data_IF_429599839369
#
_entry.id   IF_429599839369
#
_cell.length_a   1.000
_cell.length_b   1.000
_cell.length_c   1.000
_cell.angle_alpha   90.00
_cell.angle_beta   90.00
_cell.angle_gamma   90.00
#
_symmetry.space_group_name_H-M   'P 1'
#
loop_
_entity.id
_entity.type
_entity.pdbx_description
1 polymer ?
#
# COMPACT_ATOMS: atom_id res chain seq x y z
N UNK A 1 -7.57 -11.03 -5.44
CA UNK A 1 -7.83 -9.66 -5.27
C UNK A 1 -6.40 -9.47 -6.50
N UNK A 2 -6.60 -8.57 -7.16
CA UNK A 2 -5.98 -7.94 -8.59
C UNK A 2 -5.06 -6.48 -7.98
N UNK A 3 -4.02 -6.01 -9.02
CA UNK A 3 -3.68 -4.84 -9.03
C UNK A 3 -5.03 -3.69 -9.50
N UNK A 4 -5.92 -4.53 -10.72
CA UNK A 4 -6.71 -3.84 -10.93
C UNK A 4 -7.87 -2.90 -10.17
N UNK A 5 -8.17 -3.76 -9.03
CA UNK A 5 -8.72 -3.39 -8.18
C UNK A 5 -8.25 -2.27 -6.91
N UNK A 6 -6.74 -2.13 -6.88
CA UNK A 6 -6.48 -1.21 -6.21
C UNK A 6 -6.46 0.09 -6.66
N UNK A 7 -5.99 -0.09 -8.18
CA UNK A 7 -5.71 0.95 -9.02
C UNK A 7 -7.37 2.09 -9.02
N UNK A 8 -8.25 0.82 -9.32
CA UNK A 8 -10.08 1.19 -9.54
C UNK A 8 -10.32 1.96 -8.42
N UNK A 9 -9.79 1.71 -7.09
CA UNK A 9 -10.15 2.00 -5.42
C UNK A 9 -9.17 3.41 -5.53
N UNK A 10 -8.02 3.81 -6.04
CA UNK A 10 -7.59 4.99 -6.58
C UNK A 10 -8.09 5.79 -7.32
N UNK A 11 -8.50 5.58 -7.79
CA UNK A 11 -9.29 6.17 -9.12
C UNK A 11 -11.00 6.53 -8.57
N UNK A 12 -11.48 6.19 -7.94
CA UNK A 12 -12.62 6.41 -7.46
C UNK A 12 -13.14 7.60 -6.80
N UNK A 13 -11.75 8.16 -6.16
CA UNK A 13 -11.56 9.47 -5.56
C UNK A 13 -11.76 10.74 -6.68
N UNK A 14 -11.17 10.21 -7.76
CA UNK A 14 -10.90 11.54 -8.74
C UNK A 14 -10.37 11.05 -10.10
N UNK A 15 -9.66 11.82 -10.83
CA UNK A 15 -9.22 11.53 -12.29
C UNK A 15 -7.58 11.65 -11.50
N UNK A 16 -6.42 10.76 -12.35
CA UNK A 16 -5.39 10.90 -12.29
C UNK A 16 -4.17 10.15 -13.27
N UNK A 17 -3.31 11.39 -13.63
CA UNK A 17 -2.37 10.51 -14.60
C UNK A 17 -1.41 9.23 -13.99
N UNK A 18 -0.79 8.83 -14.65
CA UNK A 18 -0.54 7.34 -14.43
C UNK A 18 0.89 7.95 -13.58
N UNK A 19 1.29 8.82 -13.58
CA UNK A 19 2.65 9.70 -13.05
C UNK A 19 2.29 9.52 -11.37
N UNK A 20 0.71 10.04 -11.26
CA UNK A 20 0.03 10.66 -10.17
C UNK A 20 -0.34 9.48 -9.37
N UNK A 21 -0.81 7.82 -10.04
CA UNK A 21 -1.17 6.94 -9.81
C UNK A 21 0.34 6.02 -9.12
N UNK A 22 1.18 6.14 -9.73
CA UNK A 22 2.42 5.58 -9.47
C UNK A 22 3.03 6.11 -7.76
N UNK A 23 3.08 7.48 -7.78
CA UNK A 23 3.42 8.26 -6.97
C UNK A 23 2.87 7.72 -5.77
N UNK A 24 1.36 7.72 -5.77
CA UNK A 24 0.35 7.43 -4.78
C UNK A 24 0.96 6.02 -4.32
N UNK A 25 1.08 5.06 -5.26
CA UNK A 25 1.25 3.68 -4.75
C UNK A 25 2.49 3.44 -3.62
N UNK A 26 3.78 4.57 -4.65
CA UNK A 26 4.82 4.43 -3.87
C UNK A 26 4.77 5.45 -2.28
N UNK A 27 3.33 5.65 -1.92
CA UNK A 27 2.97 6.31 -0.57
C UNK A 27 2.20 5.75 0.12
N UNK A 28 1.05 6.35 -0.11
CA UNK A 28 -0.84 5.75 0.57
C UNK A 28 -0.87 3.95 0.33
N UNK A 29 -1.35 3.60 -1.54
CA UNK A 29 -1.43 2.83 -1.44
C UNK A 29 -0.67 1.35 -1.47
N UNK A 30 0.35 2.10 -1.63
CA UNK A 30 1.56 1.03 -1.83
C UNK A 30 2.51 0.26 -0.47
N UNK A 31 1.82 1.13 0.82
CA UNK A 31 1.60 0.34 2.18
C UNK A 31 0.83 -1.34 2.20
N UNK A 32 -0.30 -1.39 1.67
CA UNK A 32 -0.90 -2.50 1.58
C UNK A 32 -1.06 -3.01 0.58
N UNK A 33 -0.61 -2.86 -0.92
CA UNK A 33 -0.24 -3.01 -1.86
C UNK A 33 1.20 -2.57 -2.85
N UNK A 34 1.57 -3.60 -2.69
CA UNK A 34 3.36 -2.91 -3.15
C UNK A 34 3.14 -3.66 -5.01
N UNK A 35 3.18 -2.53 -5.87
CA UNK A 35 3.47 -2.75 -7.50
C UNK A 35 4.90 -1.73 -8.27
N UNK A 36 5.54 -2.59 -8.84
CA UNK A 36 6.49 -1.71 -9.49
C UNK A 36 5.32 -0.71 -10.59
N UNK A 37 6.14 0.44 -10.91
CA UNK A 37 5.74 1.56 -11.99
C UNK A 37 5.31 0.47 -13.00
N UNK A 38 6.23 -0.45 -13.60
CA UNK A 38 5.54 -0.91 -15.09
C UNK A 38 4.78 -2.16 -14.95
N UNK A 39 4.50 -2.25 -13.57
CA UNK A 39 3.18 -3.06 -13.68
C UNK A 39 2.00 -2.38 -13.27
N UNK A 40 2.14 -1.20 -12.98
CA UNK A 40 1.08 0.09 -13.02
C UNK A 40 0.91 0.14 -14.42
N UNK A 41 1.60 0.90 -14.90
CA UNK A 41 1.54 0.97 -16.34
C UNK A 41 0.89 0.09 -17.42
N UNK A 42 1.25 -1.27 -16.92
CA UNK A 42 0.26 -2.36 -17.98
C UNK A 42 -0.58 -2.94 -17.45
N UNK A 43 -0.94 -2.75 -16.24
CA UNK A 43 -2.67 -2.38 -15.61
C UNK A 43 -3.53 -1.49 -15.96
N UNK A 44 -2.78 -0.50 -16.32
CA UNK A 44 -3.55 0.97 -16.26
C UNK A 44 -3.87 0.98 -18.16
N UNK A 45 -3.24 0.26 -18.71
CA UNK A 45 -3.48 -0.12 -20.52
C UNK A 45 -4.37 -1.30 -20.30
N UNK A 46 -4.43 -2.31 -19.42
CA UNK A 46 -5.52 -3.51 -19.46
C UNK A 46 -6.72 -2.87 -19.37
N UNK A 47 -6.92 -2.06 -18.22
CA UNK A 47 -8.03 -1.68 -17.67
C UNK A 47 -8.74 -0.42 -18.44
N UNK A 48 -8.09 0.34 -19.63
CA UNK A 48 -8.51 0.97 -20.25
C UNK A 48 -8.74 0.02 -21.58
N UNK A 49 -8.38 -0.99 -22.42
CA UNK A 49 -9.10 -1.60 -23.54
C UNK A 49 -10.16 -2.28 -22.96
N UNK A 50 -10.52 -2.75 -21.78
CA UNK A 50 -12.02 -3.79 -20.53
C UNK A 50 -12.71 -2.42 -20.52
N UNK A 51 -12.53 -0.93 -21.24
CA UNK A 51 -13.39 -0.01 -20.77
C UNK A 51 -13.78 -0.21 -19.65
N UNK A 52 -12.29 -0.23 -18.30
CA UNK A 52 -12.98 0.12 -16.70
C UNK A 52 -12.35 1.36 -16.75
N UNK A 53 -11.34 1.73 -17.49
CA UNK A 53 -10.95 3.53 -17.62
C UNK A 53 -11.21 3.88 -18.69
N UNK A 54 -11.35 5.26 -18.64
CA UNK A 54 -11.00 6.06 -20.01
C UNK A 54 -9.97 7.24 -19.96
N UNK A 55 -9.27 7.50 -20.74
CA UNK A 55 -8.56 8.44 -20.45
C UNK A 55 -8.72 9.96 -21.44
N UNK A 56 -8.68 11.23 -21.18
CA UNK A 56 -8.79 12.35 -21.25
C UNK A 56 -7.15 13.06 -21.80
N UNK A 57 -6.86 13.51 -23.20
CA UNK A 57 -5.99 14.08 -23.12
C UNK A 57 -6.05 15.70 -22.42
N UNK A 58 -5.39 15.94 -22.08
CA UNK A 58 -5.13 17.72 -21.88
C UNK A 58 -3.75 18.04 -22.27
N UNK A 59 -4.19 19.20 -23.47
CA UNK A 59 -3.08 19.89 -24.36
C UNK A 59 -2.46 20.81 -23.04
N UNK A 60 -1.29 21.22 -22.72
CA UNK A 60 -0.91 22.15 -21.88
C UNK A 60 0.13 22.53 -22.72
N UNK A 61 0.08 24.10 -22.95
CA UNK A 61 1.11 24.86 -23.26
C UNK A 61 2.52 25.07 -22.46
N UNK A 62 3.49 24.44 -23.59
CA UNK A 62 5.11 24.70 -23.07
C UNK A 62 5.34 23.49 -22.44
N UNK A 63 4.17 22.54 -22.24
CA UNK A 63 4.82 20.79 -21.11
C UNK A 63 4.02 19.98 -22.37
N UNK A 64 4.53 18.58 -21.94
CA UNK A 64 3.32 17.40 -22.77
C UNK A 64 2.58 17.63 -22.51
N UNK A 65 1.46 16.69 -23.15
CA UNK A 65 0.71 16.87 -22.99
C UNK A 65 0.27 15.87 -21.44
N UNK A 66 -1.08 16.13 -20.82
CA UNK A 66 -1.29 15.24 -19.79
C UNK A 66 -2.44 14.31 -19.90
N UNK A 67 -2.40 13.10 -19.93
CA UNK A 67 -3.12 12.32 -20.25
C UNK A 67 -3.78 11.67 -18.70
N UNK A 68 -5.01 12.23 -18.31
CA UNK A 68 -5.60 11.66 -17.29
C UNK A 68 -6.21 10.55 -17.14
N UNK A 69 -6.73 9.81 -16.45
CA UNK A 69 -7.46 8.31 -16.20
C UNK A 69 -8.45 8.94 -15.22
N UNK A 70 -9.64 8.05 -15.73
CA UNK A 70 -11.15 7.99 -14.65
C UNK A 70 -11.17 7.13 -14.69
N UNK A 71 -12.08 6.67 -13.87
CA UNK A 71 -13.04 5.09 -13.73
C UNK A 71 -14.62 5.39 -14.13
N UNK A 72 -14.70 4.45 -15.53
CA UNK A 72 -16.11 4.45 -16.37
C UNK A 72 -17.21 3.75 -14.91
N UNK A 73 -18.41 4.02 -15.57
CA UNK A 73 -19.65 3.37 -15.11
C UNK A 73 -19.19 1.96 -14.45
N UNK A 74 -18.84 1.31 -15.47
CA UNK A 74 -18.98 -0.31 -15.98
C UNK A 74 -17.32 -0.29 -15.07
N UNK A 75 -16.62 0.15 -14.78
CA UNK A 75 -15.09 -0.05 -13.99
C UNK A 75 -15.62 0.46 -12.40
N UNK A 76 -16.59 1.21 -11.91
CA UNK A 76 -17.23 1.69 -10.89
C UNK A 76 -18.17 0.17 -10.35
N UNK A 77 -18.95 -0.23 -11.62
CA UNK A 77 -19.65 -1.13 -11.05
C UNK A 77 -18.89 -2.98 -10.79
N UNK A 78 -17.90 -2.76 -11.21
CA UNK A 78 -16.95 -4.07 -11.51
C UNK A 78 -16.33 -3.75 -10.05
N UNK A 79 -15.67 -3.22 -9.54
CA UNK A 79 -15.35 -2.88 -8.44
C UNK A 79 -16.19 -3.03 -7.27
N UNK A 80 -17.34 -2.07 -7.52
CA UNK A 80 -18.67 -2.53 -6.82
C UNK A 80 -18.96 -3.63 -6.08
N UNK A 81 -19.17 -4.80 -7.53
CA UNK A 81 -19.06 -6.30 -7.09
C UNK A 81 -18.02 -6.88 -6.80
N UNK A 82 -16.76 -6.13 -7.15
CA UNK A 82 -16.05 -7.05 -6.00
C UNK A 82 -15.61 -6.86 -4.52
N UNK A 83 -16.28 -5.64 -3.96
CA UNK A 83 -16.21 -4.76 -3.09
C UNK A 83 -17.18 -6.05 -2.18
N UNK A 84 -18.68 -6.14 -2.42
CA UNK A 84 -19.33 -6.68 -2.07
C UNK A 84 -19.45 -8.40 -1.98
N UNK A 85 -18.67 -8.81 -2.35
CA UNK A 85 -17.97 -10.17 -2.07
C UNK A 85 -16.93 -10.35 -0.32
N UNK A 86 -17.25 -11.23 -0.12
CA UNK A 86 -16.50 -12.25 1.31
C UNK A 86 -14.62 -11.91 0.86
N UNK A 87 -13.88 -11.13 1.76
CA UNK A 87 -12.42 -11.29 1.35
C UNK A 87 -12.29 -12.53 1.96
N UNK A 88 -10.92 -13.25 0.88
CA UNK A 88 -10.28 -13.95 1.91
C UNK A 88 -9.06 -13.47 2.80
N UNK A 89 -9.10 -14.14 3.82
CA UNK A 89 -7.69 -14.26 4.83
C UNK A 89 -5.93 -14.41 4.20
N UNK A 90 -5.65 -13.42 3.88
CA UNK A 90 -4.19 -13.96 3.31
C UNK A 90 -3.00 -14.71 4.28
N UNK A 91 -2.66 -15.71 3.85
CA UNK A 91 -1.76 -16.57 4.41
C UNK A 91 -0.56 -15.35 4.90
N UNK A 92 -0.28 -15.67 5.76
CA UNK A 92 1.62 -15.19 6.37
C UNK A 92 2.40 -15.81 5.26
N UNK A 93 3.44 -14.87 4.57
CA UNK A 93 4.65 -14.87 3.62
C UNK A 93 5.56 -14.12 3.96
N UNK A 94 6.30 -14.54 5.15
CA UNK A 94 7.81 -13.97 5.29
C UNK A 94 8.80 -14.45 4.96
N UNK A 95 10.08 -13.99 4.79
CA UNK A 95 11.04 -14.47 4.46
C UNK A 95 11.91 -14.23 5.45
N UNK A 96 11.92 -13.28 6.87
CA UNK A 96 12.43 -13.65 8.35
C UNK A 96 11.89 -14.55 8.45
N UNK A 97 10.41 -14.47 8.56
CA UNK A 97 9.93 -15.74 9.04
C UNK A 97 10.98 -17.65 9.11
N UNK A 98 11.11 -17.84 7.36
CA UNK A 98 11.70 -19.07 6.94
C UNK A 98 12.99 -18.61 7.66
N UNK A 99 13.78 -17.73 7.46
CA UNK A 99 15.03 -18.06 8.08
C UNK A 99 15.23 -18.16 9.50
N UNK A 100 14.46 -17.59 10.10
CA UNK A 100 14.68 -17.70 11.51
C UNK A 100 14.14 -19.29 12.08
N UNK A 101 13.18 -19.71 11.70
CA UNK A 101 12.75 -21.42 11.24
C UNK A 101 14.22 -22.14 10.80
N UNK A 102 15.27 -21.67 10.10
CA UNK A 102 16.35 -22.31 9.62
C UNK A 102 17.30 -21.69 10.06
N UNK A 103 17.58 -20.80 11.17
CA UNK A 103 18.13 -20.48 12.06
C UNK A 103 19.68 -20.43 12.41
N UNK A 104 19.10 -21.82 13.50
CA UNK A 104 20.46 -22.92 13.58
C UNK A 104 20.96 -23.76 12.65
N UNK A 105 21.33 -22.91 11.56
CA UNK A 105 22.58 -23.35 10.46
C UNK A 105 23.38 -22.16 10.19
N UNK A 106 23.30 -21.28 11.08
CA UNK A 106 23.94 -19.94 10.91
C UNK A 106 24.85 -19.32 12.34
N UNK A 107 25.69 -18.57 12.87
CA UNK A 107 25.69 -18.00 14.14
C UNK A 107 24.84 -17.12 14.58
N UNK A 108 24.17 -17.32 15.69
CA UNK A 108 23.42 -16.43 16.20
C UNK A 108 23.71 -15.09 15.89
N UNK A 109 24.86 -14.56 15.77
CA UNK A 109 25.16 -12.89 15.53
C UNK A 109 24.05 -12.39 14.01
N UNK A 110 24.37 -13.49 12.75
CA UNK A 110 23.59 -13.50 11.90
C UNK A 110 22.04 -13.20 12.27
N UNK A 111 21.21 -13.79 12.99
CA UNK A 111 19.86 -13.73 13.07
C UNK A 111 19.78 -12.58 14.05
N UNK A 112 20.27 -12.35 14.78
CA UNK A 112 20.25 -10.67 15.64
C UNK A 112 20.61 -9.46 14.67
N UNK A 113 21.67 -9.88 13.90
CA UNK A 113 21.84 -8.30 12.65
C UNK A 113 20.39 -8.37 11.79
N UNK A 114 19.81 -9.49 11.52
CA UNK A 114 18.47 -9.40 10.82
C UNK A 114 17.56 -8.69 11.59
N UNK A 115 16.95 -9.43 12.53
CA UNK A 115 15.68 -9.07 13.71
C UNK A 115 16.25 -7.31 13.80
N UNK A 116 17.64 -7.20 13.94
CA UNK A 116 17.84 -5.26 14.02
C UNK A 116 17.26 -4.64 12.92
N UNK A 117 18.00 -5.20 11.75
CA UNK A 117 17.52 -4.72 10.33
C UNK A 117 16.27 -4.14 10.40
N UNK A 118 15.43 -5.44 10.75
CA UNK A 118 13.90 -5.79 10.28
C UNK A 118 13.48 -4.98 11.58
N UNK A 119 13.56 -4.52 12.39
CA UNK A 119 13.03 -3.77 13.64
C UNK A 119 13.38 -2.06 13.30
N UNK A 120 14.68 -1.75 12.16
CA UNK A 120 14.54 -0.15 12.14
C UNK A 120 14.09 -0.12 10.92
N UNK A 121 13.77 -1.05 10.15
CA UNK A 121 12.55 -0.59 8.72
C UNK A 121 11.20 -0.69 9.31
N UNK A 122 10.85 -1.57 10.30
CA UNK A 122 9.31 -1.32 11.04
C UNK A 122 9.17 0.08 11.50
N UNK A 123 10.10 0.38 12.51
CA UNK A 123 10.23 1.54 12.88
C UNK A 123 9.45 3.00 11.72
N UNK A 124 10.76 2.82 10.97
CA UNK A 124 10.49 3.83 9.72
C UNK A 124 9.46 3.56 9.08
N UNK A 125 8.71 2.35 8.65
CA UNK A 125 6.96 2.68 8.50
C UNK A 125 6.42 3.34 9.29
N UNK A 126 6.52 2.74 10.66
CA UNK A 126 4.93 3.12 11.98
C UNK A 126 5.69 4.85 12.03
N UNK A 127 6.55 5.34 11.81
CA UNK A 127 6.82 6.67 11.81
C UNK A 127 6.08 7.69 10.62
N UNK A 128 6.40 7.04 9.48
CA UNK A 128 6.15 7.48 8.44
C UNK A 128 4.35 7.44 8.45
N UNK A 129 3.78 6.13 9.05
CA UNK A 129 2.31 6.55 9.10
C UNK A 129 1.35 7.19 10.35
N UNK A 130 2.14 7.21 11.32
CA UNK A 130 1.89 8.40 12.40
C UNK A 130 2.07 9.72 11.47
N UNK A 131 3.16 10.01 10.80
CA UNK A 131 3.25 11.61 10.36
C UNK A 131 1.74 11.65 9.38
N UNK A 132 1.34 10.49 8.50
CA UNK A 132 0.13 10.34 7.65
C UNK A 132 -1.02 10.58 8.72
N UNK A 133 -1.44 10.22 9.70
CA UNK A 133 -2.42 10.08 11.02
C UNK A 133 -2.44 11.50 11.30
N UNK A 134 -0.94 12.42 11.75
CA UNK A 134 -0.99 13.52 12.29
C UNK A 134 -1.88 14.81 11.04
N UNK A 135 -1.23 14.38 10.02
CA UNK A 135 -1.35 15.62 8.65
C UNK A 135 -2.54 15.43 8.58
N UNK A 136 -3.06 14.21 7.84
CA UNK A 136 -4.55 14.03 7.52
C UNK A 136 -5.90 13.84 8.05
N UNK A 137 -5.55 13.32 9.32
CA UNK A 137 -6.43 12.84 10.67
C UNK A 137 -6.80 13.76 11.83
N UNK A 138 -5.40 14.45 11.74
CA UNK A 138 -5.20 15.78 13.04
C UNK A 138 -6.02 16.47 13.11
N UNK A 139 -6.55 17.38 11.90
CA UNK A 139 -7.44 18.20 11.63
C UNK A 139 -8.70 17.16 11.91
N UNK A 140 -9.93 17.64 12.36
CA UNK A 140 -11.28 17.33 12.05
C UNK A 140 -11.88 17.36 10.63
N UNK A 141 -11.77 19.02 10.09
CA UNK A 141 -12.09 18.98 9.25
C UNK A 141 -11.96 18.07 7.78
N UNK A 142 -10.62 18.10 7.95
CA UNK A 142 -9.70 17.17 6.47
C UNK A 142 -10.34 15.68 6.56
N UNK A 143 -10.67 15.41 8.27
CA UNK A 143 -10.76 14.24 8.86
C UNK A 143 -11.97 13.45 8.60
N UNK A 144 -12.82 14.20 8.39
CA UNK A 144 -14.39 14.55 7.75
C UNK A 144 -14.18 14.34 6.33
N UNK A 145 -13.77 15.07 5.42
CA UNK A 145 -13.55 15.05 4.31
C UNK A 145 -12.78 13.57 3.54
N UNK A 146 -11.86 13.11 4.17
CA UNK A 146 -10.92 12.03 4.03
C UNK A 146 -12.06 10.30 4.00
N UNK A 147 -12.80 10.78 5.15
CA UNK A 147 -13.76 9.56 5.92
C UNK A 147 -13.08 8.64 6.68
N UNK A 148 -13.84 7.93 7.27
CA UNK A 148 -13.14 7.16 8.37
C UNK A 148 -13.20 5.44 7.58
N UNK A 149 -13.25 4.97 6.18
CA UNK A 149 -13.06 3.64 5.92
C UNK A 149 -11.08 4.21 5.93
N UNK A 150 -10.51 5.40 4.66
CA UNK A 150 -9.22 5.25 4.63
C UNK A 150 -8.33 5.56 5.98
N UNK A 151 -9.22 5.75 7.21
CA UNK A 151 -8.45 5.95 8.34
C UNK A 151 -8.61 4.77 9.01
N UNK A 152 -9.29 3.69 8.53
CA UNK A 152 -9.64 2.44 9.36
C UNK A 152 -8.08 1.05 8.30
N UNK A 153 -7.93 1.73 7.15
CA UNK A 153 -6.70 1.06 6.91
C UNK A 153 -5.64 1.73 7.24
N UNK A 154 -5.44 2.77 7.11
CA UNK A 154 -4.55 3.12 7.89
C UNK A 154 -3.72 2.64 9.47
N UNK A 155 -4.95 3.02 10.40
CA UNK A 155 -4.84 1.80 11.46
C UNK A 155 -4.35 0.63 11.65
N UNK A 156 -4.78 0.02 10.91
CA UNK A 156 -4.50 -1.38 10.14
C UNK A 156 -3.05 -1.37 10.20
N UNK A 157 -2.21 -0.49 9.79
CA UNK A 157 -0.99 -0.65 9.05
C UNK A 157 -0.31 0.02 10.34
N UNK A 158 -0.87 0.63 10.76
CA UNK A 158 0.30 1.09 12.43
C UNK A 158 0.03 0.42 13.51
N UNK A 159 -0.87 -0.52 13.76
CA UNK A 159 -1.15 -1.69 14.65
C UNK A 159 -0.61 -2.91 14.13
N UNK A 160 -0.26 -3.36 12.93
CA UNK A 160 0.77 -3.80 12.20
C UNK A 160 2.64 -4.02 12.90
N UNK A 161 3.03 -2.38 12.62
CA UNK A 161 3.70 -2.23 12.00
C UNK A 161 4.27 -2.14 13.81
N UNK A 162 3.25 -1.37 14.38
CA UNK A 162 3.88 -1.99 16.22
C UNK A 162 3.97 -3.24 16.88
N UNK A 163 3.00 -4.56 16.31
CA UNK A 163 2.91 -5.68 16.93
C UNK A 163 4.50 -6.42 16.24
N UNK A 164 5.20 -5.83 14.74
CA UNK A 164 6.20 -6.46 14.26
C UNK A 164 7.33 -5.32 15.51
N UNK A 165 6.96 -4.80 15.85
CA UNK A 165 8.01 -3.50 16.81
C UNK A 165 8.49 -4.65 18.19
N UNK A 166 7.23 -4.78 18.38
CA UNK A 166 7.26 -5.30 19.79
C UNK A 166 8.04 -6.93 19.64
N UNK A 167 7.43 -7.63 18.91
CA UNK A 167 7.53 -9.31 18.61
C UNK A 167 9.72 -8.96 18.19
N UNK A 168 9.75 -8.15 17.32
CA UNK A 168 11.46 -8.36 17.07
C UNK A 168 12.19 -7.74 18.60
N UNK A 169 12.01 -6.32 19.40
CA UNK A 169 12.32 -6.72 20.54
C UNK A 169 12.41 -8.03 21.15
N UNK A 170 11.19 -8.22 21.47
CA UNK A 170 11.19 -9.75 22.30
C UNK A 170 12.00 -10.98 21.87
N UNK A 171 12.28 -11.34 20.24
CA UNK A 171 13.08 -11.85 19.81
C UNK A 171 14.33 -11.99 20.05
N UNK A 172 14.67 -10.39 19.78
CA UNK A 172 16.11 -10.06 20.13
C UNK A 172 16.89 -9.95 21.22
N UNK A 173 15.89 -9.98 22.53
CA UNK A 173 15.85 -10.15 24.21
C UNK A 173 16.06 -12.18 24.28
N UNK A 174 15.62 -12.87 23.93
CA UNK A 174 15.08 -14.14 23.94
C UNK A 174 16.67 -14.22 23.16
N UNK A 175 16.90 -14.28 22.13
CA UNK A 175 18.47 -14.43 21.92
C UNK A 175 19.63 -13.82 22.50
N UNK A 176 19.79 -12.59 22.63
CA UNK A 176 20.62 -12.37 23.86
C UNK A 176 21.22 -12.68 25.54
N UNK A 177 20.30 -13.15 25.68
CA UNK A 177 19.91 -13.95 27.36
C UNK A 177 20.14 -15.42 26.97
#
# INVERSE_FOLDING_TARGET
MSLSHAILATLSNGCASGYDISKQFAGSVGFFWYATQQQIYRELTKLEEQGYLKAEVIKQENRPDKRLLSITPVGTAYLQEWISQPGKVSPIKDDLLVKLFAGHLVEQETILAELRHHRIQHQATLDTYREIESRVFGDPARSAEVGKLPYLTLLNGIGLEHAWLVWCEQAIALLEN
#
